data_IF_891128623928
#
_entry.id   IF_891128623928
#
_cell.length_a   1.000
_cell.length_b   1.000
_cell.length_c   1.000
_cell.angle_alpha   90.00
_cell.angle_beta   90.00
_cell.angle_gamma   90.00
#
_symmetry.space_group_name_H-M   'P 1'
#
loop_
_entity.id
_entity.type
_entity.pdbx_description
1 polymer ?
#
# COMPACT_ATOMS: atom_id res chain seq x y z
N UNK A 1 -19.85 -7.87 4.99
CA UNK A 1 -18.46 -7.48 4.57
C UNK A 1 -17.40 -7.97 5.31
N UNK A 2 -16.46 -8.92 4.80
CA UNK A 2 -15.34 -9.72 5.06
C UNK A 2 -14.26 -8.81 5.82
N UNK A 3 -13.34 -9.59 5.93
CA UNK A 3 -12.60 -8.53 6.50
C UNK A 3 -11.26 -8.27 5.51
N UNK A 4 -11.45 -9.16 4.49
CA UNK A 4 -10.71 -9.11 3.44
C UNK A 4 -11.20 -7.96 2.70
N UNK A 5 -12.46 -7.63 2.10
CA UNK A 5 -12.78 -6.85 1.60
C UNK A 5 -12.42 -5.44 2.95
N UNK A 6 -12.78 -5.64 3.92
CA UNK A 6 -12.11 -4.18 4.88
C UNK A 6 -10.82 -3.88 4.33
N UNK A 7 -9.81 -5.05 4.32
CA UNK A 7 -8.40 -4.90 4.03
C UNK A 7 -8.08 -3.78 2.62
N UNK A 8 -9.41 -4.18 1.32
CA UNK A 8 -9.47 -3.56 0.27
C UNK A 8 -9.57 -1.74 0.50
N UNK A 9 -10.28 -1.27 1.62
CA UNK A 9 -10.49 0.04 2.18
C UNK A 9 -9.45 0.61 2.82
N UNK A 10 -8.35 -0.37 3.56
CA UNK A 10 -7.71 -0.09 4.36
C UNK A 10 -6.40 0.39 3.47
N UNK A 11 -6.21 -0.50 2.82
CA UNK A 11 -5.32 -0.73 1.49
C UNK A 11 -5.30 0.87 0.63
N UNK A 12 -6.47 1.49 0.39
CA UNK A 12 -7.20 2.61 -0.58
C UNK A 12 -6.48 4.00 0.23
N UNK A 13 -6.46 3.81 1.32
CA UNK A 13 -6.10 5.24 2.41
C UNK A 13 -4.39 4.76 2.92
N UNK A 14 -3.90 3.92 2.47
CA UNK A 14 -2.41 4.25 2.45
C UNK A 14 -1.84 5.03 1.74
N UNK A 15 -2.46 4.84 0.27
CA UNK A 15 -1.27 5.83 -0.56
C UNK A 15 -1.42 7.30 -0.14
N UNK A 16 -2.79 7.94 -0.27
CA UNK A 16 -3.06 9.27 0.46
C UNK A 16 -2.43 9.66 2.01
N UNK A 17 -2.57 8.67 3.11
CA UNK A 17 -1.84 8.76 4.07
C UNK A 17 -0.19 8.81 3.50
N UNK A 18 0.62 8.13 3.11
CA UNK A 18 1.92 8.62 2.58
C UNK A 18 2.40 10.25 1.83
N UNK A 19 1.21 10.62 1.17
CA UNK A 19 1.00 11.85 0.54
C UNK A 19 1.07 13.11 1.43
N UNK A 20 0.38 12.44 2.55
CA UNK A 20 0.01 13.26 3.58
C UNK A 20 1.14 13.26 4.56
N UNK A 21 1.83 12.59 4.91
CA UNK A 21 3.64 12.54 5.47
C UNK A 21 4.38 13.10 4.73
N UNK A 22 4.29 12.62 3.40
CA UNK A 22 5.12 13.66 2.28
C UNK A 22 4.94 15.08 2.64
N UNK A 23 3.80 15.57 2.66
CA UNK A 23 3.82 17.05 2.87
C UNK A 23 3.74 17.34 4.17
N UNK A 24 3.37 17.35 5.17
CA UNK A 24 3.92 17.26 6.66
C UNK A 24 4.83 17.34 6.59
N UNK A 25 5.85 16.51 6.86
CA UNK A 25 7.72 16.08 6.63
C UNK A 25 8.66 17.17 5.91
N UNK A 26 7.84 17.44 4.99
CA UNK A 26 8.51 18.41 3.89
C UNK A 26 8.81 19.91 4.39
N UNK A 27 7.37 20.11 6.05
CA UNK A 27 7.79 21.66 6.49
C UNK A 27 7.20 22.54 5.36
N UNK A 28 7.19 22.69 4.00
CA UNK A 28 7.04 23.41 3.30
C UNK A 28 5.96 23.69 2.58
N UNK A 29 4.66 22.79 2.49
CA UNK A 29 3.47 22.97 2.05
C UNK A 29 2.39 23.48 2.64
N UNK A 30 2.32 25.04 1.72
CA UNK A 30 1.20 25.53 1.69
C UNK A 30 0.18 25.67 1.35
N UNK A 31 -0.69 27.27 1.43
CA UNK A 31 -1.77 27.22 0.28
C UNK A 31 -1.55 27.75 -0.89
N UNK A 32 -0.61 28.24 -1.52
CA UNK A 32 -0.51 28.03 -2.55
C UNK A 32 0.18 26.72 -3.45
N UNK A 33 0.47 25.72 -2.49
CA UNK A 33 0.88 24.71 -3.21
C UNK A 33 -0.26 23.56 -3.35
N UNK A 34 -1.53 23.57 -2.80
CA UNK A 34 -2.61 23.11 -2.69
C UNK A 34 -3.25 23.22 -4.14
N UNK A 35 -2.86 24.49 -5.08
CA UNK A 35 -3.33 24.83 -6.10
C UNK A 35 -2.69 23.86 -7.68
N UNK A 36 -1.52 23.17 -7.05
CA UNK A 36 -0.72 21.66 -7.69
C UNK A 36 0.18 21.11 -6.82
N UNK A 37 -0.81 20.13 -6.04
CA UNK A 37 -0.08 19.22 -4.58
C UNK A 37 1.07 18.42 -5.30
N UNK A 38 0.63 17.71 -6.81
CA UNK A 38 1.39 17.00 -7.29
C UNK A 38 3.08 17.62 -7.92
N UNK A 39 2.94 18.80 -8.17
CA UNK A 39 3.98 19.19 -8.88
C UNK A 39 5.28 19.57 -7.60
N UNK A 40 4.00 19.89 -6.85
CA UNK A 40 5.52 20.43 -5.41
C UNK A 40 5.47 18.75 -5.06
N UNK A 41 5.05 17.72 -4.45
CA UNK A 41 5.70 16.09 -4.19
C UNK A 41 6.85 16.11 -5.29
N UNK A 42 6.72 16.41 -6.77
CA UNK A 42 8.10 15.91 -7.18
C UNK A 42 9.58 16.60 -7.26
N UNK A 43 9.26 17.91 -6.26
CA UNK A 43 9.99 18.83 -5.79
C UNK A 43 10.88 18.43 -4.23
N UNK A 44 10.05 17.23 -3.74
CA UNK A 44 10.64 16.77 -2.35
C UNK A 44 12.36 16.39 -3.00
N UNK A 45 12.89 16.25 -1.57
CA UNK A 45 14.06 15.74 -1.28
C UNK A 45 14.32 14.95 0.24
N UNK A 46 15.07 13.69 0.57
CA UNK A 46 14.99 13.45 1.77
C UNK A 46 13.70 12.57 2.36
N UNK A 47 13.74 12.20 3.41
CA UNK A 47 12.60 11.70 3.78
C UNK A 47 11.14 12.11 3.47
N UNK A 48 10.73 13.17 3.22
CA UNK A 48 9.24 13.72 2.29
C UNK A 48 9.56 13.06 0.54
N UNK A 49 10.47 12.97 -0.11
CA UNK A 49 10.63 12.45 -1.14
C UNK A 49 10.22 10.72 -0.99
N UNK A 50 10.75 10.04 -0.02
CA UNK A 50 10.73 8.77 0.31
C UNK A 50 9.16 8.47 0.70
N UNK A 51 8.82 8.98 1.48
CA UNK A 51 6.78 9.28 2.00
C UNK A 51 6.34 9.36 0.35
N UNK A 52 6.47 10.25 -0.59
CA UNK A 52 5.62 10.03 -2.04
C UNK A 52 5.91 9.14 -3.07
N UNK A 53 7.31 8.62 -3.11
CA UNK A 53 7.95 7.50 -3.49
C UNK A 53 7.24 6.19 -2.43
N UNK A 54 6.69 5.86 -1.74
CA UNK A 54 5.97 5.02 -1.03
C UNK A 54 4.79 5.25 -1.44
N UNK A 55 4.04 6.26 -1.64
CA UNK A 55 3.26 6.35 -2.26
C UNK A 55 2.74 5.89 -3.55
N UNK A 56 3.39 6.20 -4.17
CA UNK A 56 3.55 5.98 -5.93
C UNK A 56 3.23 4.26 -5.73
N UNK A 57 4.67 4.04 -4.83
CA UNK A 57 4.13 1.99 -5.39
C UNK A 57 2.54 1.64 -4.07
N UNK A 58 2.88 1.97 -3.95
CA UNK A 58 1.33 1.66 -2.66
C UNK A 58 0.49 1.91 -3.88
N UNK A 59 -0.01 2.86 -4.98
CA UNK A 59 -0.71 2.65 -5.98
C UNK A 59 -0.79 1.94 -7.25
N UNK A 60 0.60 1.80 -7.35
CA UNK A 60 1.15 0.27 -8.44
C UNK A 60 0.36 -1.04 -7.63
N UNK A 61 0.48 -1.46 -6.39
CA UNK A 61 0.21 -2.52 -6.29
C UNK A 61 -1.03 -2.66 -5.65
N UNK A 62 -1.82 -1.45 -5.02
CA UNK A 62 -2.97 -1.52 -5.10
C UNK A 62 -4.26 -2.54 -6.43
N UNK A 63 -3.98 -2.08 -7.18
CA UNK A 63 -5.50 -2.76 -8.31
C UNK A 63 -4.89 -4.00 -8.07
N UNK A 64 -3.80 -4.47 -8.19
CA UNK A 64 -3.38 -6.21 -8.29
C UNK A 64 -3.89 -7.28 -6.98
N UNK A 65 -3.96 -6.17 -6.01
CA UNK A 65 -4.37 -6.26 -4.64
C UNK A 65 -6.09 -6.88 -4.45
N UNK A 66 -6.29 -5.82 -5.17
CA UNK A 66 -8.14 -5.12 -5.12
C UNK A 66 -8.53 -6.70 -6.09
N UNK A 67 -8.16 -6.42 -6.84
CA UNK A 67 -8.54 -7.45 -7.84
C UNK A 67 -8.49 -8.85 -7.62
N UNK A 68 -7.32 -9.23 -6.70
CA UNK A 68 -6.77 -10.84 -6.19
C UNK A 68 -8.16 -10.78 -5.28
N UNK A 69 -8.11 -10.17 -4.11
CA UNK A 69 -9.13 -10.10 -3.04
C UNK A 69 -10.73 -10.40 -3.66
N UNK A 70 -11.12 -9.70 -4.70
CA UNK A 70 -12.36 -9.50 -4.76
C UNK A 70 -12.46 -10.96 -6.21
N UNK A 71 -11.54 -11.28 -6.52
CA UNK A 71 -11.85 -12.97 -7.59
C UNK A 71 -11.80 -13.94 -6.68
N UNK A 72 -11.06 -14.07 -5.12
CA UNK A 72 -11.58 -15.24 -4.60
C UNK A 72 -12.75 -14.67 -3.66
N UNK A 73 -12.86 -13.84 -3.53
CA UNK A 73 -14.64 -13.45 -3.52
C UNK A 73 -15.29 -13.76 -3.74
N UNK A 74 -15.47 -13.58 -4.91
CA UNK A 74 -16.35 -14.37 -6.21
C UNK A 74 -16.23 -16.01 -6.60
N UNK A 75 -15.36 -16.46 -6.75
CA UNK A 75 -14.84 -17.80 -7.00
C UNK A 75 -15.14 -18.43 -5.78
N UNK A 76 -14.84 -17.81 -4.23
CA UNK A 76 -15.52 -18.63 -3.01
C UNK A 76 -15.59 -19.92 -2.61
N UNK A 77 -14.05 -20.55 -3.31
CA UNK A 77 -13.58 -21.67 -3.06
C UNK A 77 -12.50 -21.85 -1.82
N UNK A 78 -11.95 -20.49 -1.89
CA UNK A 78 -11.13 -20.08 -0.49
C UNK A 78 -12.15 -20.00 0.67
N UNK A 79 -11.74 -21.06 2.03
CA UNK A 79 -12.09 -20.08 3.08
C UNK A 79 -11.85 -19.07 3.24
N UNK A 80 -13.32 -18.80 4.37
CA UNK A 80 -13.73 -17.22 4.48
C UNK A 80 -12.31 -16.96 5.25
N UNK A 81 -11.88 -17.59 6.44
CA UNK A 81 -10.82 -17.23 7.68
C UNK A 81 -9.39 -17.09 6.30
N UNK A 82 -8.97 -17.87 5.76
CA UNK A 82 -7.57 -17.68 5.04
C UNK A 82 -7.62 -16.76 4.25
N UNK A 83 -8.88 -16.44 3.29
CA UNK A 83 -9.09 -15.02 2.57
C UNK A 83 -8.36 -13.35 3.82
N UNK A 84 -9.82 -13.42 5.47
CA UNK A 84 -9.15 -12.37 6.01
C UNK A 84 -7.93 -12.54 6.45
N UNK A 85 -7.26 -14.09 6.75
CA UNK A 85 -5.88 -13.95 7.43
C UNK A 85 -4.63 -13.11 6.32
N UNK A 86 -5.28 -13.80 4.96
CA UNK A 86 -4.40 -13.49 3.55
C UNK A 86 -4.44 -11.61 3.62
N UNK A 87 -5.22 -10.87 3.63
CA UNK A 87 -5.77 -9.77 3.82
C UNK A 87 -4.94 -9.22 4.77
N UNK A 88 -5.42 -9.71 5.89
CA UNK A 88 -4.50 -8.76 7.11
C UNK A 88 -2.68 -8.74 6.74
N UNK A 89 -2.60 -9.88 6.28
CA UNK A 89 -1.04 -10.03 6.06
C UNK A 89 -0.49 -8.94 5.05
N UNK A 90 -1.04 -8.91 3.95
CA UNK A 90 -1.05 -8.04 2.92
C UNK A 90 -1.04 -6.88 3.84
N UNK A 91 -1.78 -6.25 4.52
CA UNK A 91 -1.98 -4.40 4.97
C UNK A 91 -0.58 -4.73 6.17
N UNK A 92 -0.40 -5.52 6.48
CA UNK A 92 0.72 -5.57 7.86
C UNK A 92 2.17 -5.73 6.77
N UNK A 93 2.39 -6.11 5.84
CA UNK A 93 3.18 -6.11 4.71
C UNK A 93 3.37 -4.74 4.27
N UNK A 94 2.11 -4.15 3.60
CA UNK A 94 2.22 -2.60 3.50
C UNK A 94 2.36 -1.79 4.32
N UNK A 95 2.14 -2.01 5.51
CA UNK A 95 2.67 -0.66 6.94
C UNK A 95 4.08 -1.21 7.27
N UNK A 96 4.67 -2.10 7.08
CA UNK A 96 5.97 -2.30 7.49
C UNK A 96 7.20 -1.73 6.17
N UNK A 97 6.33 -1.99 4.91
CA UNK A 97 7.08 -1.53 3.71
C UNK A 97 7.37 0.28 3.54
N UNK A 98 6.06 0.37 4.27
CA UNK A 98 6.46 1.99 4.33
C UNK A 98 7.07 2.61 5.42
N UNK A 99 7.17 2.08 6.52
CA UNK A 99 8.18 2.38 7.54
C UNK A 99 9.63 1.70 6.77
N UNK A 100 9.86 0.80 6.33
CA UNK A 100 11.02 0.54 5.60
C UNK A 100 11.70 1.61 4.15
N UNK A 101 10.50 2.04 4.24
CA UNK A 101 11.01 3.04 3.01
C UNK A 101 11.34 4.30 3.47
N UNK A 102 10.40 4.59 4.68
CA UNK A 102 10.79 6.06 5.57
C UNK A 102 12.14 5.92 6.04
N UNK A 103 11.95 5.20 6.61
CA UNK A 103 13.84 4.76 7.31
C UNK A 103 15.10 4.08 6.12
N UNK A 104 14.90 4.04 5.49
CA UNK A 104 15.82 4.02 3.97
C UNK A 104 16.65 3.11 4.46
N UNK A 105 15.56 1.60 4.63
CA UNK A 105 15.91 0.24 4.67
C UNK A 105 15.87 -0.37 3.43
N UNK A 106 16.63 -0.60 2.47
CA UNK A 106 16.32 -0.36 1.23
C UNK A 106 16.68 -2.18 0.75
N UNK A 107 17.19 -3.18 2.01
CA UNK A 107 17.28 -4.48 1.60
C UNK A 107 15.95 -4.70 2.19
N UNK A 108 15.66 -4.60 3.38
CA UNK A 108 14.53 -5.13 4.08
C UNK A 108 12.96 -4.44 2.97
N UNK A 109 12.91 -3.32 2.81
CA UNK A 109 12.43 -2.71 1.83
C UNK A 109 11.76 -4.01 0.59
N UNK A 110 12.85 -4.04 -0.09
CA UNK A 110 12.08 -5.10 -1.20
C UNK A 110 11.96 -6.51 -1.00
N UNK A 111 12.24 -7.31 0.22
CA UNK A 111 11.89 -8.07 0.82
C UNK A 111 10.79 -7.93 0.92
N UNK A 112 10.46 -7.21 2.24
CA UNK A 112 8.62 -6.94 2.26
C UNK A 112 7.72 -6.58 0.97
N UNK A 113 8.51 -6.01 0.24
CA UNK A 113 7.82 -5.61 -1.25
C UNK A 113 7.35 -6.97 -1.93
N UNK A 114 8.57 -8.25 -2.30
CA UNK A 114 8.46 -9.89 -2.47
C UNK A 114 7.30 -10.15 -1.81
N UNK A 115 7.50 -10.32 -0.37
CA UNK A 115 6.13 -10.80 0.46
C UNK A 115 4.81 -10.39 -0.12
N UNK A 116 4.49 -9.13 -0.19
CA UNK A 116 3.38 -8.32 -0.50
C UNK A 116 2.70 -9.05 -1.54
N UNK A 117 3.67 -9.17 -2.81
CA UNK A 117 3.18 -9.82 -4.17
C UNK A 117 3.45 -11.26 -3.95
N UNK A 118 3.97 -11.80 -3.04
CA UNK A 118 3.13 -13.71 -2.55
C UNK A 118 2.32 -13.57 -2.01
N UNK A 119 1.57 -12.43 -1.27
CA UNK A 119 -0.05 -12.79 -0.65
C UNK A 119 -1.07 -12.24 -1.69
N UNK A 120 -0.42 -11.81 -2.75
CA UNK A 120 -1.33 -11.17 -4.37
C UNK A 120 -1.61 -12.53 -4.66
N UNK A 121 -0.24 -13.22 -4.78
CA UNK A 121 -0.55 -14.73 -5.67
C UNK A 121 -1.23 -15.53 -4.64
N UNK A 122 -1.19 -15.51 -3.73
CA UNK A 122 -1.68 -16.44 -2.34
C UNK A 122 -3.09 -16.62 -2.90
N UNK A 123 -3.88 -14.93 -2.84
CA UNK A 123 -5.39 -15.06 -2.97
C UNK A 123 -6.28 -15.99 -4.05
N UNK A 124 -4.74 -15.81 -5.43
CA UNK A 124 -4.99 -17.00 -6.77
C UNK A 124 -5.40 -18.17 -6.37
N UNK A 125 -4.09 -18.29 -5.86
CA UNK A 125 -3.68 -19.83 -5.40
C UNK A 125 -4.61 -20.81 -4.43
N UNK A 126 -5.12 -20.11 -3.52
CA UNK A 126 -6.18 -20.75 -2.80
C UNK A 126 -7.56 -20.91 -3.26
N UNK A 127 -7.93 -20.04 -4.13
CA UNK A 127 -9.11 -19.95 -5.04
C UNK A 127 -9.15 -21.35 -5.80
N UNK A 128 -8.50 -21.66 -6.09
CA UNK A 128 -8.48 -22.82 -7.14
C UNK A 128 -9.67 -23.75 -6.36
#
# INVERSE_FOLDING_TARGET
>A
MTVALWCILIALFLAPLCALIAKVSSGRFGLKDNHDPRAFLDTLSGLPRRAHAAQQNSYEAFPAFAAAVLVADIVGNAEQVTQDVLGVMYITSRLLYIICYLADWAALRSLVWFAGMALIVAFFVVSI
#
